data_IF_208300130640
#
_entry.id   IF_208300130640
#
_cell.length_a   1.000
_cell.length_b   1.000
_cell.length_c   1.000
_cell.angle_alpha   90.00
_cell.angle_beta   90.00
_cell.angle_gamma   90.00
#
_symmetry.space_group_name_H-M   'P 1'
#
loop_
_entity.id
_entity.type
_entity.pdbx_description
1 polymer ?
#
# COMPACT_ATOMS: atom_id res chain seq x y z
N UNK A 1 -22.18 -46.21 -18.67
CA UNK A 1 -22.01 -44.90 -19.59
C UNK A 1 -20.16 -44.99 -19.11
N UNK A 2 -20.06 -44.15 -20.53
CA UNK A 2 -18.68 -43.99 -21.10
C UNK A 2 -18.38 -42.81 -21.68
N UNK A 3 -16.81 -42.49 -21.57
CA UNK A 3 -16.12 -41.47 -21.98
C UNK A 3 -15.19 -41.90 -22.86
N UNK A 4 -14.59 -40.72 -23.96
CA UNK A 4 -13.51 -41.57 -24.43
C UNK A 4 -12.19 -41.29 -23.57
N UNK A 5 -10.96 -42.13 -23.57
CA UNK A 5 -9.53 -41.77 -22.92
C UNK A 5 -9.70 -40.44 -22.97
N UNK A 6 -9.03 -39.59 -21.51
CA UNK A 6 -8.75 -37.79 -22.04
C UNK A 6 -9.87 -37.00 -21.85
N UNK A 7 -10.67 -37.53 -22.66
CA UNK A 7 -12.06 -36.43 -22.43
C UNK A 7 -12.35 -35.46 -21.46
N UNK A 8 -12.15 -35.88 -20.53
CA UNK A 8 -12.53 -35.45 -18.88
C UNK A 8 -11.60 -33.75 -18.86
N UNK A 9 -11.91 -32.83 -18.83
CA UNK A 9 -10.92 -31.82 -18.95
C UNK A 9 -10.21 -31.90 -17.57
N UNK A 10 -9.04 -31.54 -17.48
CA UNK A 10 -8.60 -31.41 -16.10
C UNK A 10 -8.98 -30.64 -15.11
N UNK A 11 -9.23 -30.88 -14.08
CA UNK A 11 -9.98 -30.18 -12.59
C UNK A 11 -11.50 -31.19 -12.58
N UNK A 12 -12.21 -31.88 -13.68
CA UNK A 12 -13.22 -32.66 -13.26
C UNK A 12 -12.77 -34.05 -13.40
N UNK A 13 -13.18 -34.35 -12.80
CA UNK A 13 -14.13 -36.36 -12.32
C UNK A 13 -14.99 -36.24 -13.02
N UNK A 14 -15.64 -37.88 -13.56
CA UNK A 14 -16.35 -38.34 -13.82
C UNK A 14 -16.78 -39.68 -13.60
N UNK A 15 -17.73 -40.23 -12.96
CA UNK A 15 -17.71 -41.24 -12.58
C UNK A 15 -18.43 -42.03 -13.12
N UNK A 16 -18.60 -42.91 -13.91
CA UNK A 16 -19.11 -43.71 -14.92
C UNK A 16 -20.21 -44.52 -14.20
N UNK A 17 -20.14 -45.02 -12.92
CA UNK A 17 -20.90 -45.95 -12.32
C UNK A 17 -21.89 -45.18 -11.88
N UNK A 18 -21.96 -43.79 -11.51
CA UNK A 18 -22.94 -43.27 -10.67
C UNK A 18 -23.43 -41.60 -11.80
N UNK A 19 -22.50 -41.53 -12.57
CA UNK A 19 -22.83 -40.77 -14.09
C UNK A 19 -22.48 -39.31 -12.83
N UNK A 20 -22.08 -39.33 -11.86
CA UNK A 20 -21.46 -37.75 -11.42
C UNK A 20 -20.26 -37.53 -11.29
N UNK A 21 -20.57 -35.85 -11.87
CA UNK A 21 -19.14 -34.98 -11.67
C UNK A 21 -18.75 -34.45 -10.86
N UNK A 22 -17.78 -34.19 -10.59
CA UNK A 22 -16.78 -33.45 -9.09
C UNK A 22 -15.90 -32.39 -9.74
N UNK A 23 -15.52 -31.18 -9.40
CA UNK A 23 -15.41 -30.05 -9.72
C UNK A 23 -13.92 -30.25 -8.69
N UNK A 24 -12.49 -30.46 -8.50
CA UNK A 24 -11.52 -30.37 -8.02
C UNK A 24 -11.30 -29.13 -7.13
N UNK A 25 -10.53 -29.11 -5.82
CA UNK A 25 -10.24 -27.93 -5.62
C UNK A 25 -8.53 -26.99 -6.44
N UNK A 26 -8.94 -25.70 -6.35
CA UNK A 26 -7.83 -25.54 -7.84
C UNK A 26 -8.28 -25.04 -9.19
N UNK A 27 -9.38 -25.72 -9.49
CA UNK A 27 -10.22 -25.46 -10.53
C UNK A 27 -10.02 -24.28 -11.14
N UNK A 28 -9.10 -23.94 -12.30
CA UNK A 28 -9.10 -22.61 -12.80
C UNK A 28 -11.11 -22.18 -13.02
N UNK A 29 -11.35 -20.54 -12.67
CA UNK A 29 -12.64 -20.51 -13.32
C UNK A 29 -12.96 -20.73 -15.27
N UNK A 30 -13.59 -21.16 -15.53
CA UNK A 30 -14.04 -21.14 -16.96
C UNK A 30 -15.22 -22.21 -17.20
N UNK A 31 -15.54 -21.94 -18.67
CA UNK A 31 -16.70 -23.48 -19.00
C UNK A 31 -15.73 -24.82 -19.36
N UNK A 32 -16.09 -25.75 -18.74
CA UNK A 32 -15.26 -27.09 -18.98
C UNK A 32 -16.62 -28.08 -19.79
N UNK A 33 -16.68 -28.82 -20.81
CA UNK A 33 -17.11 -29.40 -21.41
C UNK A 33 -16.76 -30.72 -22.18
N UNK A 34 -17.41 -32.28 -21.89
CA UNK A 34 -17.09 -33.15 -21.96
C UNK A 34 -17.82 -34.23 -23.13
N UNK A 35 -17.75 -34.90 -23.81
CA UNK A 35 -18.91 -35.50 -24.61
C UNK A 35 -18.96 -37.41 -23.33
N UNK A 36 -20.46 -37.84 -23.21
CA UNK A 36 -20.40 -38.91 -22.55
C UNK A 36 -20.99 -39.86 -23.57
N UNK A 37 -21.08 -40.99 -23.35
CA UNK A 37 -22.00 -42.05 -23.97
C UNK A 37 -22.87 -42.71 -23.15
N UNK A 38 -24.36 -43.40 -23.03
CA UNK A 38 -24.87 -43.88 -22.33
C UNK A 38 -25.54 -44.85 -23.96
N UNK A 39 -25.34 -45.88 -22.96
CA UNK A 39 -26.03 -47.58 -24.10
C UNK A 39 -26.98 -48.06 -23.17
N UNK A 40 -27.53 -48.84 -23.57
CA UNK A 40 -29.04 -49.67 -23.07
C UNK A 40 -28.09 -51.13 -23.15
N UNK A 41 -28.39 -51.91 -21.39
CA UNK A 41 -27.78 -52.56 -21.26
C UNK A 41 -28.31 -53.43 -22.24
N UNK A 42 -29.50 -53.71 -22.01
CA UNK A 42 -30.53 -55.44 -22.87
C UNK A 42 -29.75 -54.70 -24.56
N UNK A 43 -29.47 -53.84 -24.97
CA UNK A 43 -29.08 -53.92 -26.45
C UNK A 43 -27.93 -52.85 -26.38
N UNK A 44 -26.52 -53.56 -26.32
CA UNK A 44 -25.24 -52.42 -25.74
C UNK A 44 -24.82 -51.82 -26.60
N UNK A 45 -25.39 -51.83 -28.50
CA UNK A 45 -25.05 -50.90 -29.59
C UNK A 45 -25.94 -50.04 -29.34
N UNK A 46 -27.21 -49.98 -28.53
CA UNK A 46 -28.26 -48.67 -28.67
C UNK A 46 -27.82 -47.62 -28.08
N UNK A 47 -26.70 -46.86 -28.36
CA UNK A 47 -25.99 -45.43 -27.63
C UNK A 47 -26.55 -44.22 -28.31
N UNK A 48 -26.48 -43.26 -27.04
CA UNK A 48 -26.53 -41.96 -27.72
C UNK A 48 -25.13 -41.28 -26.98
N UNK A 49 -24.88 -40.26 -27.37
CA UNK A 49 -24.19 -39.27 -26.95
C UNK A 49 -24.51 -37.88 -26.55
N UNK A 50 -23.89 -36.79 -25.57
CA UNK A 50 -24.48 -36.45 -24.55
C UNK A 50 -23.28 -35.24 -24.23
N UNK A 51 -23.18 -34.21 -24.10
CA UNK A 51 -22.46 -33.26 -24.07
C UNK A 51 -22.72 -32.66 -22.61
N UNK A 52 -21.56 -33.06 -21.24
CA UNK A 52 -21.74 -32.44 -19.64
C UNK A 52 -20.99 -31.06 -20.24
N UNK A 53 -21.06 -29.71 -19.53
CA UNK A 53 -20.99 -28.48 -19.50
C UNK A 53 -21.38 -28.26 -17.91
N UNK A 54 -19.85 -27.57 -17.65
CA UNK A 54 -19.56 -27.17 -16.13
C UNK A 54 -18.93 -26.39 -16.28
N UNK A 55 -19.69 -25.03 -15.66
CA UNK A 55 -18.89 -23.65 -15.26
C UNK A 55 -18.70 -23.25 -14.36
N UNK A 56 -17.05 -23.33 -14.30
CA UNK A 56 -16.87 -22.82 -12.86
C UNK A 56 -16.43 -21.22 -12.19
N UNK A 57 -16.54 -20.75 -11.58
CA UNK A 57 -16.46 -19.04 -11.38
C UNK A 57 -15.26 -19.12 -10.76
N UNK A 58 -14.79 -17.91 -10.58
CA UNK A 58 -13.42 -16.86 -9.57
C UNK A 58 -14.16 -17.25 -8.61
N UNK A 59 -13.11 -17.51 -7.28
CA UNK A 59 -13.30 -16.93 -6.05
C UNK A 59 -14.03 -15.21 -5.44
N UNK A 60 -14.90 -15.25 -4.84
CA UNK A 60 -14.97 -13.66 -4.74
C UNK A 60 -13.61 -12.91 -4.47
N UNK A 61 -13.04 -11.56 -4.24
CA UNK A 61 -11.79 -11.09 -4.09
C UNK A 61 -12.15 -9.66 -3.88
N UNK A 62 -12.11 -9.42 -2.62
CA UNK A 62 -11.91 -7.78 -2.50
C UNK A 62 -10.62 -7.04 -1.50
N UNK A 63 -10.70 -5.96 -1.96
CA UNK A 63 -9.67 -5.36 -1.41
C UNK A 63 -10.07 -3.94 -0.36
N UNK A 64 -9.65 -3.71 1.10
CA UNK A 64 -10.23 -3.01 1.79
C UNK A 64 -9.06 -1.69 1.56
N UNK A 65 -10.00 -0.48 2.01
CA UNK A 65 -8.61 0.38 1.95
C UNK A 65 -7.90 0.70 3.42
N UNK A 66 -6.80 0.91 3.41
CA UNK A 66 -5.93 1.21 4.49
C UNK A 66 -5.25 2.66 4.91
N UNK A 67 -5.11 2.62 6.21
CA UNK A 67 -4.51 4.01 6.50
C UNK A 67 -3.67 4.28 7.55
N UNK A 68 -3.09 5.01 7.56
CA UNK A 68 -2.06 5.28 8.66
C UNK A 68 -1.27 6.43 8.81
N UNK A 69 -1.39 7.08 10.29
CA UNK A 69 -1.53 8.45 10.33
C UNK A 69 -0.13 8.86 11.55
N UNK A 70 0.28 9.97 11.66
CA UNK A 70 1.47 9.94 12.93
C UNK A 70 2.73 9.71 12.74
N UNK A 71 3.35 10.01 11.13
CA UNK A 71 4.41 9.16 10.76
C UNK A 71 5.16 10.46 10.42
N UNK A 72 6.23 10.28 11.19
CA UNK A 72 7.35 11.97 11.06
C UNK A 72 8.06 11.78 9.75
N UNK A 73 7.84 12.85 8.90
CA UNK A 73 8.52 12.75 7.93
C UNK A 73 9.87 12.84 7.85
N UNK A 74 10.71 13.60 8.83
CA UNK A 74 11.95 14.36 8.93
C UNK A 74 12.76 12.44 9.17
N UNK A 75 12.00 11.67 9.95
CA UNK A 75 13.35 11.02 10.13
C UNK A 75 12.56 9.34 8.87
N UNK A 76 11.36 9.37 8.72
CA UNK A 76 10.31 8.58 8.18
C UNK A 76 10.44 7.17 9.06
N UNK A 77 9.59 6.18 8.20
CA UNK A 77 9.78 4.92 9.05
C UNK A 77 9.19 3.76 8.14
N UNK A 78 10.11 2.59 8.39
CA UNK A 78 9.70 1.09 7.32
C UNK A 78 8.49 0.31 8.03
N UNK A 79 7.57 -0.21 7.21
CA UNK A 79 6.77 -0.99 7.49
C UNK A 79 5.14 -0.54 8.14
N UNK A 80 5.06 0.93 7.55
CA UNK A 80 3.80 1.91 8.80
C UNK A 80 2.47 1.37 8.31
N UNK A 81 2.49 0.39 7.05
CA UNK A 81 1.10 0.18 7.09
C UNK A 81 1.16 -1.28 6.08
N UNK A 82 0.39 -2.31 6.37
CA UNK A 82 0.74 -3.68 5.44
C UNK A 82 -0.93 -3.23 4.56
N UNK A 83 -1.09 -3.48 3.37
CA UNK A 83 -1.98 -3.47 2.31
C UNK A 83 -2.71 -4.28 2.64
N UNK A 84 -2.20 -5.27 2.53
CA UNK A 84 -3.15 -7.06 2.49
C UNK A 84 -3.64 -7.31 3.66
N UNK A 85 -3.63 -6.41 4.79
CA UNK A 85 -4.07 -6.62 6.20
C UNK A 85 -5.81 -6.54 5.81
N UNK A 86 -6.77 -7.13 6.19
CA UNK A 86 -8.25 -6.88 5.68
C UNK A 86 -8.47 -7.53 4.46
N UNK A 87 -7.41 -7.41 3.35
CA UNK A 87 -8.30 -8.27 1.95
C UNK A 87 -8.62 -9.51 1.90
N UNK A 88 -9.37 -9.69 1.34
CA UNK A 88 -9.98 -11.28 1.23
C UNK A 88 -10.37 -11.91 0.13
N UNK A 89 -10.07 -13.24 -0.15
CA UNK A 89 -10.54 -14.10 -1.30
C UNK A 89 -11.18 -15.43 -0.49
N UNK A 90 -12.31 -15.23 -1.28
CA UNK A 90 -13.30 -16.51 -0.62
C UNK A 90 -13.29 -16.65 0.77
N UNK A 91 -14.00 -15.12 1.24
CA UNK A 91 -14.28 -14.83 2.83
C UNK A 91 -13.18 -15.05 3.76
N UNK A 92 -11.92 -15.01 3.52
CA UNK A 92 -10.26 -15.34 4.15
C UNK A 92 -9.63 -14.25 3.44
N UNK A 93 -8.71 -13.97 5.01
CA UNK A 93 -7.97 -13.27 4.82
C UNK A 93 -6.58 -13.21 3.67
N UNK A 94 -6.02 -12.72 2.50
CA UNK A 94 -5.41 -13.02 1.23
C UNK A 94 -4.13 -13.13 2.07
N UNK A 95 -3.62 -13.72 1.18
CA UNK A 95 -1.96 -13.95 1.57
C UNK A 95 -1.12 -13.70 0.38
N UNK A 96 0.47 -13.13 -0.04
CA UNK A 96 0.71 -13.11 -1.11
C UNK A 96 1.01 -14.27 -2.07
N UNK A 97 0.84 -15.49 -0.74
CA UNK A 97 0.82 -16.93 -1.73
C UNK A 97 -0.51 -17.10 -2.70
N UNK A 98 -1.26 -16.79 -2.54
CA UNK A 98 -2.69 -16.56 -3.24
C UNK A 98 -2.52 -15.76 -3.97
N UNK A 99 -2.19 -14.45 -3.88
CA UNK A 99 -2.38 -12.81 -4.96
C UNK A 99 -1.23 -12.48 -5.50
N UNK A 100 -1.40 -11.86 -6.68
CA UNK A 100 -0.56 -10.95 -7.13
C UNK A 100 -0.61 -9.90 -6.60
N UNK A 101 0.12 -9.16 -5.92
CA UNK A 101 0.12 -7.27 -5.51
C UNK A 101 1.21 -6.16 -6.34
N UNK A 102 0.30 -5.40 -6.86
CA UNK A 102 0.83 -4.33 -7.70
C UNK A 102 0.62 -3.12 -7.23
N UNK A 103 1.50 -2.05 -7.24
CA UNK A 103 0.66 -0.82 -7.48
C UNK A 103 0.73 -0.38 -9.01
N UNK A 104 -0.58 0.54 -9.07
CA UNK A 104 -1.12 0.87 -10.10
C UNK A 104 -1.21 2.17 -10.24
N UNK A 105 -1.02 3.00 -9.22
CA UNK A 105 -0.89 4.18 -8.97
C UNK A 105 0.14 4.55 -7.94
N UNK A 106 1.36 4.92 -7.81
CA UNK A 106 2.09 5.48 -6.64
C UNK A 106 1.74 6.83 -6.01
N UNK A 107 2.36 7.22 -5.19
CA UNK A 107 1.85 8.47 -4.26
C UNK A 107 2.53 9.41 -5.15
N UNK A 108 2.20 10.48 -5.25
CA UNK A 108 2.38 12.04 -6.13
C UNK A 108 3.45 12.68 -4.98
N UNK A 109 4.89 13.29 -5.41
CA UNK A 109 5.49 13.75 -4.75
C UNK A 109 5.04 15.16 -4.29
N UNK A 110 5.33 16.08 -3.22
CA UNK A 110 4.77 17.89 -2.70
C UNK A 110 5.30 18.50 -3.67
N UNK A 111 6.62 18.05 -3.80
CA UNK A 111 7.99 18.92 -5.41
C UNK A 111 8.52 17.54 -6.29
N UNK A 112 9.13 18.31 -7.28
CA UNK A 112 9.51 17.62 -7.74
C UNK A 112 11.15 17.07 -7.24
N UNK A 113 10.71 15.49 -6.97
CA UNK A 113 11.70 15.11 -6.14
C UNK A 113 11.87 15.15 -4.71
N UNK A 114 11.03 15.31 -4.49
CA UNK A 114 10.71 14.68 -2.83
C UNK A 114 10.11 13.63 -2.66
N UNK A 115 10.83 12.89 -1.75
CA UNK A 115 11.08 11.75 -1.24
C UNK A 115 9.32 11.33 -1.09
N UNK A 116 8.70 10.35 -1.04
CA UNK A 116 6.99 9.52 -1.03
C UNK A 116 7.30 8.16 -0.43
N UNK A 117 6.00 8.18 0.75
CA UNK A 117 5.28 6.75 0.65
C UNK A 117 5.85 5.51 -0.22
N UNK A 118 5.99 4.71 -0.29
CA UNK A 118 5.98 3.45 -1.42
C UNK A 118 5.90 2.27 -0.37
N UNK A 119 5.22 1.42 -1.66
CA UNK A 119 4.66 0.22 -1.34
C UNK A 119 5.73 -0.83 -1.76
N UNK A 120 5.75 -1.90 -1.22
CA UNK A 120 6.56 -3.16 -1.68
C UNK A 120 5.65 -4.05 -2.15
N UNK A 121 5.26 -4.47 -3.57
CA UNK A 121 4.62 -5.52 -3.66
C UNK A 121 5.28 -6.90 -3.51
N UNK A 122 5.92 -7.12 -2.87
CA UNK A 122 6.71 -8.93 -2.38
C UNK A 122 6.42 -9.02 -0.64
N UNK A 123 6.21 -7.59 -0.18
CA UNK A 123 5.83 -7.58 1.14
C UNK A 123 4.92 -7.47 1.55
N UNK A 124 3.98 -6.33 0.82
CA UNK A 124 2.86 -5.97 1.64
C UNK A 124 3.14 -4.43 2.08
N UNK A 125 4.28 -4.41 2.29
CA UNK A 125 4.58 -3.13 3.46
C UNK A 125 4.69 -1.70 2.96
N UNK A 126 4.26 -0.89 3.32
CA UNK A 126 4.30 0.62 2.95
C UNK A 126 5.23 1.16 4.22
N UNK A 127 6.41 2.06 3.44
CA UNK A 127 7.30 2.72 4.22
C UNK A 127 7.84 3.95 3.58
N UNK A 128 7.53 4.88 4.32
CA UNK A 128 7.95 6.32 4.64
C UNK A 128 9.44 6.66 4.53
N UNK A 129 10.13 7.17 3.53
CA UNK A 129 11.64 7.58 3.38
C UNK A 129 11.44 8.59 4.44
N UNK A 130 12.98 8.96 4.98
CA UNK A 130 13.41 10.24 5.81
C UNK A 130 13.45 11.26 4.63
N UNK A 131 12.97 12.42 5.35
CA UNK A 131 13.00 13.20 4.39
C UNK A 131 11.60 13.83 3.83
N UNK A 132 10.52 13.13 3.42
CA UNK A 132 9.30 12.99 3.14
C UNK A 132 8.54 14.20 3.64
N UNK A 133 8.01 15.09 2.56
CA UNK A 133 7.16 16.63 3.54
C UNK A 133 6.05 15.91 3.95
N UNK A 134 5.78 16.92 5.01
CA UNK A 134 4.13 16.65 5.71
C UNK A 134 2.69 16.74 4.97
N UNK A 135 2.08 15.47 4.20
CA UNK A 135 1.17 15.82 4.10
C UNK A 135 0.06 14.43 4.17
N UNK A 136 -0.70 13.71 3.45
CA UNK A 136 -1.92 13.17 2.91
C UNK A 136 -0.86 12.48 1.47
N UNK A 137 -0.79 10.96 1.82
CA UNK A 137 -0.08 10.64 0.12
C UNK A 137 -1.02 9.32 -0.05
N UNK A 138 -1.71 9.29 -1.49
CA UNK A 138 -2.36 7.84 -1.74
C UNK A 138 -1.49 7.33 -2.87
N UNK A 139 -1.68 5.80 -2.04
CA UNK A 139 -0.94 4.87 -3.19
C UNK A 139 -2.35 3.97 -3.30
N UNK A 140 -2.61 3.50 -5.00
CA UNK A 140 -3.35 3.51 -5.58
C UNK A 140 -2.68 1.39 -5.99
N UNK A 141 -3.02 0.55 -5.17
CA UNK A 141 -2.99 -1.26 -5.46
C UNK A 141 -3.95 -2.01 -6.33
N UNK A 142 -3.22 -2.97 -6.51
CA UNK A 142 -4.09 -3.83 -6.91
C UNK A 142 -3.79 -5.37 -6.50
N UNK A 143 -4.48 -6.28 -6.23
CA UNK A 143 -4.40 -7.91 -5.80
C UNK A 143 -4.86 -8.71 -6.81
N UNK A 144 -4.79 -9.63 -7.19
CA UNK A 144 -5.13 -10.59 -8.27
C UNK A 144 -4.67 -11.67 -8.27
N UNK A 145 -6.16 -12.76 -8.02
CA UNK A 145 -6.01 -14.11 -7.43
C UNK A 145 -4.79 -14.84 -8.86
N UNK A 146 -4.25 -15.58 -8.45
CA UNK A 146 -3.08 -15.89 -8.86
C UNK A 146 -3.32 -17.13 -9.53
N UNK A 147 -4.66 -17.90 -9.04
CA UNK A 147 -5.43 -19.20 -10.01
C UNK A 147 -6.02 -18.10 -11.17
N UNK A 148 -6.52 -17.38 -10.88
CA UNK A 148 -7.60 -16.49 -11.82
C UNK A 148 -6.65 -15.08 -12.07
N UNK A 149 -6.14 -15.03 -13.32
CA UNK A 149 -5.26 -14.02 -13.00
C UNK A 149 -6.14 -12.65 -13.31
N UNK A 150 -7.71 -12.73 -13.77
CA UNK A 150 -7.82 -11.48 -14.50
C UNK A 150 -9.21 -11.09 -12.81
N UNK A 151 -9.25 -11.70 -11.99
CA UNK A 151 -9.83 -11.81 -10.67
C UNK A 151 -9.43 -11.04 -9.75
N UNK A 152 -9.33 -9.82 -10.15
CA UNK A 152 -8.90 -8.87 -9.26
C UNK A 152 -9.73 -7.83 -8.67
N UNK A 153 -8.88 -7.00 -7.31
CA UNK A 153 -9.46 -5.94 -6.32
C UNK A 153 -8.44 -4.76 -6.68
N UNK A 154 -9.12 -3.85 -6.64
CA UNK A 154 -8.28 -2.42 -6.62
C UNK A 154 -8.55 -1.75 -4.98
N UNK A 155 -7.97 -1.46 -4.32
CA UNK A 155 -8.01 -0.44 -3.26
C UNK A 155 -6.85 0.96 -3.33
N UNK A 156 -7.14 1.19 -2.22
CA UNK A 156 -5.84 2.79 -1.57
C UNK A 156 -5.35 2.44 -0.48
N UNK A 157 -4.16 2.91 -0.27
CA UNK A 157 -3.47 3.18 0.93
C UNK A 157 -2.96 4.20 1.29
N UNK A 158 -3.61 4.83 2.57
CA UNK A 158 -3.34 6.71 2.41
C UNK A 158 -2.53 6.58 3.64
N UNK A 159 -1.38 7.42 3.48
CA UNK A 159 -0.48 7.58 4.46
C UNK A 159 -0.69 9.18 4.75
N UNK A 160 -0.62 9.74 6.22
CA UNK A 160 -0.55 11.10 6.20
C UNK A 160 0.95 11.09 7.36
N UNK A 161 1.58 11.75 6.83
CA UNK A 161 3.19 11.96 7.12
C UNK A 161 3.44 13.43 7.73
N UNK A 162 3.25 13.62 9.15
CA UNK A 162 3.17 14.89 9.67
C UNK A 162 4.83 15.63 9.69
N UNK A 163 4.60 16.68 9.72
CA UNK A 163 5.91 18.08 9.88
C UNK A 163 6.65 17.65 11.43
N UNK A 164 8.28 17.45 11.24
CA UNK A 164 8.60 17.26 12.14
C UNK A 164 8.36 18.44 13.51
N UNK A 165 8.48 17.65 15.29
CA UNK A 165 8.18 19.01 16.11
C UNK A 165 9.11 20.10 16.06
N UNK A 166 8.88 21.15 16.65
CA UNK A 166 10.01 22.68 16.24
C UNK A 166 9.70 23.01 17.61
N UNK A 167 10.70 23.03 18.57
CA UNK A 167 10.16 23.99 19.84
C UNK A 167 10.95 24.94 19.54
N UNK A 168 10.75 26.36 20.33
CA UNK A 168 11.44 27.42 20.12
C UNK A 168 11.37 28.13 21.74
N UNK A 169 12.48 28.08 22.30
CA UNK A 169 12.61 29.11 23.62
C UNK A 169 13.09 30.37 23.60
N UNK A 170 12.80 31.28 24.86
CA UNK A 170 13.07 32.43 24.58
C UNK A 170 14.56 32.74 25.05
N UNK A 171 15.10 33.82 24.37
CA UNK A 171 16.72 34.14 24.19
C UNK A 171 16.64 35.36 25.15
N UNK A 172 17.58 35.67 26.06
CA UNK A 172 17.54 36.99 26.50
C UNK A 172 19.19 36.92 26.74
N UNK A 173 19.59 38.71 26.33
CA UNK A 173 20.81 38.96 27.02
C UNK A 173 20.46 40.34 28.08
N UNK A 174 21.86 40.60 28.53
CA UNK A 174 21.72 41.66 29.78
C UNK A 174 22.82 42.12 29.99
N UNK A 175 23.09 43.19 30.88
CA UNK A 175 24.34 44.02 31.25
C UNK A 175 24.79 44.78 29.79
N UNK A 176 24.26 45.11 28.68
CA UNK A 176 25.13 45.54 27.26
C UNK A 176 25.24 46.89 27.63
N UNK A 177 26.23 47.53 27.17
CA UNK A 177 26.73 48.66 27.58
C UNK A 177 26.23 49.64 26.14
N UNK A 178 25.17 50.28 26.26
CA UNK A 178 24.58 50.82 24.96
C UNK A 178 25.45 52.13 24.15
N UNK A 179 26.50 52.44 24.73
CA UNK A 179 27.40 53.36 24.43
C UNK A 179 28.34 52.84 23.56
N UNK A 180 29.01 52.33 24.20
CA UNK A 180 29.81 51.48 23.38
C UNK A 180 29.56 49.69 22.14
N UNK A 181 27.96 49.75 22.37
CA UNK A 181 27.18 48.92 21.86
C UNK A 181 27.94 47.26 21.89
N UNK A 182 27.36 46.07 20.94
CA UNK A 182 27.84 44.72 21.19
C UNK A 182 27.57 44.08 19.81
N UNK A 183 27.79 43.11 19.52
CA UNK A 183 27.69 42.45 18.42
C UNK A 183 27.60 40.60 19.08
N UNK A 184 26.11 40.11 18.19
CA UNK A 184 26.16 38.37 18.78
C UNK A 184 26.28 38.30 20.29
N UNK A 185 25.23 39.02 20.81
CA UNK A 185 24.44 39.38 22.14
C UNK A 185 23.75 37.91 22.33
N UNK A 186 23.28 37.89 21.56
CA UNK A 186 22.45 36.50 21.20
C UNK A 186 22.48 35.90 20.11
N UNK A 187 22.08 34.36 20.51
CA UNK A 187 21.62 33.80 18.92
C UNK A 187 20.31 32.90 19.31
N UNK A 188 19.24 33.30 18.21
CA UNK A 188 17.99 33.13 18.05
C UNK A 188 17.67 31.49 18.26
N UNK A 189 18.76 30.34 17.75
CA UNK A 189 18.98 29.04 17.87
C UNK A 189 19.24 28.62 19.13
N UNK A 190 19.63 28.96 19.87
CA UNK A 190 20.20 28.85 21.18
C UNK A 190 18.87 27.92 22.36
N UNK A 191 18.82 26.42 22.39
CA UNK A 191 17.70 26.40 23.27
C UNK A 191 16.47 26.01 22.29
N UNK A 192 16.68 25.95 20.57
CA UNK A 192 15.61 25.37 20.29
C UNK A 192 16.16 24.24 19.37
N UNK A 193 15.06 23.89 18.91
CA UNK A 193 15.14 22.03 18.59
C UNK A 193 14.21 22.17 17.25
N UNK A 194 14.40 21.05 16.10
CA UNK A 194 13.54 21.03 15.04
C UNK A 194 13.97 19.29 15.12
N UNK A 195 12.43 18.22 15.42
CA UNK A 195 12.57 16.91 15.46
C UNK A 195 13.48 16.57 17.17
N UNK A 196 13.68 16.87 17.91
CA UNK A 196 14.34 17.08 19.02
C UNK A 196 16.46 17.49 18.73
N UNK A 197 16.72 17.61 17.87
CA UNK A 197 17.99 18.22 17.45
C UNK A 197 17.99 19.36 17.25
N UNK A 198 19.33 20.55 18.17
CA UNK A 198 19.59 21.75 17.82
C UNK A 198 19.26 22.33 16.89
N UNK A 199 18.53 23.34 16.68
CA UNK A 199 18.58 24.32 15.67
C UNK A 199 19.40 24.84 15.24
N UNK A 200 19.33 25.06 14.22
CA UNK A 200 20.90 25.91 12.98
C UNK A 200 20.21 25.82 11.92
N UNK A 201 20.69 26.85 11.01
CA UNK A 201 20.51 27.01 9.54
C UNK A 201 20.50 26.03 8.57
N UNK A 202 21.03 25.07 9.03
CA UNK A 202 21.11 23.53 8.06
C UNK A 202 19.88 23.29 8.12
N UNK A 203 18.98 23.33 8.94
CA UNK A 203 17.32 22.10 9.81
C UNK A 203 16.48 23.27 9.97
N UNK A 204 16.69 24.48 10.19
CA UNK A 204 15.68 25.76 10.17
C UNK A 204 15.80 27.16 9.71
N UNK A 205 14.85 27.98 9.52
CA UNK A 205 15.08 29.05 8.65
C UNK A 205 14.37 29.86 10.03
N UNK A 206 15.35 31.49 10.20
CA UNK A 206 14.59 32.22 11.03
C UNK A 206 13.85 33.22 10.25
N UNK A 207 12.84 34.22 10.85
CA UNK A 207 12.21 35.49 10.37
C UNK A 207 11.86 35.89 11.30
N UNK A 208 11.58 37.42 10.93
CA UNK A 208 11.22 38.09 11.79
C UNK A 208 10.13 39.31 11.12
N UNK A 209 9.21 39.67 12.19
CA UNK A 209 7.78 40.46 11.41
C UNK A 209 8.37 41.72 11.07
N UNK A 210 8.09 42.36 9.87
CA UNK A 210 8.26 43.50 9.29
C UNK A 210 8.35 44.47 10.56
N UNK A 211 9.16 45.32 10.72
CA UNK A 211 9.21 46.24 12.28
C UNK A 211 9.33 45.77 13.36
N UNK A 212 9.28 44.74 13.46
CA UNK A 212 9.77 44.02 15.01
C UNK A 212 10.56 44.48 15.78
N UNK A 213 12.21 44.24 15.16
CA UNK A 213 13.26 45.11 15.22
C UNK A 213 12.97 45.83 15.87
N UNK A 214 13.37 46.80 17.13
CA UNK A 214 13.46 47.94 18.00
C UNK A 214 14.37 49.01 17.06
N UNK A 215 14.51 49.91 17.10
CA UNK A 215 15.49 50.86 17.01
C UNK A 215 16.68 50.82 17.85
N UNK A 216 18.53 50.46 17.23
CA UNK A 216 19.28 50.32 17.40
C UNK A 216 19.70 48.76 17.58
N UNK A 217 18.63 48.08 17.34
CA UNK A 217 18.92 46.35 17.29
C UNK A 217 19.11 46.16 15.91
N UNK A 218 19.94 44.66 15.57
CA UNK A 218 20.48 44.37 14.31
C UNK A 218 19.50 42.56 14.86
N UNK A 219 18.92 42.06 13.49
CA UNK A 219 18.75 40.65 13.66
C UNK A 219 19.33 40.41 12.23
N UNK A 220 20.27 39.36 12.70
CA UNK A 220 20.86 38.39 11.41
C UNK A 220 19.91 37.05 11.21
N UNK A 221 19.10 36.97 10.41
CA UNK A 221 18.57 35.21 9.78
C UNK A 221 19.33 34.60 9.11
N UNK A 222 20.65 35.01 8.46
CA UNK A 222 21.50 34.29 7.97
C UNK A 222 22.64 33.47 9.29
N UNK A 223 22.41 33.63 9.97
CA UNK A 223 23.67 32.99 11.23
C UNK A 223 23.12 32.68 12.69
#
# INVERSE_FOLDING_TARGET
LSVAPGAVPAGLTFDTATGAVNVAAGTPAGTYSFDYTICEKLNPTNCKTATISVTVVAAPIAADADTVSGVNGATGAPNVLDVIAGDTLNGTQVTLAQVNLSVTTPATPASPGAPVPTLDPATGQVSVPAGTPAGTYTITYQICEKLNPTNCATNTATVTVDAAPIVATNDSASGINGLAGATAVVNAFTGDTVNGVAASPSNATLSVAPGAVPAGLTFDTAT
#
